data_IF_916566193917
#
_entry.id   IF_916566193917
#
_cell.length_a   1.000
_cell.length_b   1.000
_cell.length_c   1.000
_cell.angle_alpha   90.00
_cell.angle_beta   90.00
_cell.angle_gamma   90.00
#
_symmetry.space_group_name_H-M   'P 1'
#
loop_
_entity.id
_entity.type
_entity.pdbx_description
1 polymer ?
#
# COMPACT_ATOMS: atom_id res chain seq x y z
N UNK A 1 -7.80 22.67 0.99
CA UNK A 1 -8.18 21.13 1.26
C UNK A 1 -9.04 21.25 0.60
N UNK A 2 -9.33 20.04 -0.64
CA UNK A 2 -10.36 20.07 -1.29
C UNK A 2 -10.60 18.25 -1.19
N UNK A 3 -12.24 18.53 -1.18
CA UNK A 3 -12.91 17.09 -0.86
C UNK A 3 -13.92 16.59 -2.26
N UNK A 4 -13.17 15.63 -2.42
CA UNK A 4 -13.44 14.56 -3.84
C UNK A 4 -15.02 13.33 -3.05
N UNK A 5 -16.05 13.76 -3.35
CA UNK A 5 -17.22 12.83 -2.59
C UNK A 5 -17.42 11.98 -3.55
N UNK A 6 -17.22 11.91 -4.73
CA UNK A 6 -17.43 10.84 -5.90
C UNK A 6 -16.36 9.86 -5.48
N UNK A 7 -16.88 8.43 -5.73
CA UNK A 7 -16.02 7.34 -5.20
C UNK A 7 -16.11 6.01 -6.32
N UNK A 8 -17.04 6.59 -6.94
CA UNK A 8 -17.01 4.78 -8.12
C UNK A 8 -16.31 5.86 -9.51
N UNK A 9 -15.97 6.94 -9.68
CA UNK A 9 -15.31 7.54 -10.96
C UNK A 9 -14.38 8.85 -10.30
N UNK A 10 -13.54 8.22 -8.97
CA UNK A 10 -12.78 9.27 -8.75
C UNK A 10 -12.02 9.94 -10.01
N UNK A 11 -12.24 11.26 -9.93
CA UNK A 11 -11.24 12.49 -10.57
C UNK A 11 -10.53 13.35 -9.82
N UNK A 12 -9.08 13.75 -10.75
CA UNK A 12 -8.55 14.79 -9.81
C UNK A 12 -9.01 16.34 -9.61
N UNK A 13 -9.53 17.04 -8.73
CA UNK A 13 -9.64 18.32 -8.26
C UNK A 13 -9.29 19.51 -8.80
N UNK A 14 -7.88 18.91 -9.29
CA UNK A 14 -6.75 20.07 -9.57
C UNK A 14 -6.42 19.79 -10.86
N UNK A 15 -5.94 20.04 -11.89
CA UNK A 15 -5.18 19.43 -13.10
C UNK A 15 -3.40 19.20 -13.07
N UNK A 16 -3.23 20.40 -12.18
CA UNK A 16 -1.01 20.58 -12.04
C UNK A 16 -1.02 20.60 -10.59
N UNK A 17 0.31 20.73 -10.31
CA UNK A 17 0.71 20.92 -8.80
C UNK A 17 -0.39 20.28 -7.75
N UNK A 18 -0.48 19.24 -8.20
CA UNK A 18 -0.30 18.15 -6.57
C UNK A 18 0.71 17.30 -6.19
N UNK A 19 2.09 17.07 -7.01
CA UNK A 19 3.44 16.70 -6.87
C UNK A 19 4.28 18.09 -7.42
N UNK A 20 5.03 18.10 -5.66
CA UNK A 20 5.58 18.89 -6.22
C UNK A 20 7.13 19.18 -5.43
N UNK A 21 8.04 19.66 -6.05
CA UNK A 21 9.22 19.64 -5.15
C UNK A 21 9.47 20.09 -4.07
N UNK A 22 10.24 18.86 -3.19
CA UNK A 22 10.43 18.89 -1.85
C UNK A 22 10.82 19.99 -1.49
N UNK A 23 11.62 19.88 -1.73
CA UNK A 23 13.18 21.36 -1.78
C UNK A 23 12.55 22.83 -1.61
N UNK A 24 11.97 22.99 -3.09
CA UNK A 24 10.94 24.17 -3.07
C UNK A 24 9.58 24.63 -2.15
N UNK A 25 8.95 23.37 -1.64
CA UNK A 25 7.66 23.63 -1.27
C UNK A 25 8.26 23.12 0.50
N UNK A 26 9.25 22.71 1.23
CA UNK A 26 8.99 22.26 2.72
C UNK A 26 8.39 23.17 3.42
N UNK A 27 8.32 24.62 3.33
CA UNK A 27 7.71 25.20 4.56
C UNK A 27 6.17 24.78 4.01
N UNK A 28 5.40 24.43 3.10
CA UNK A 28 4.30 24.80 2.95
C UNK A 28 3.87 22.71 3.57
N UNK A 29 5.09 22.20 2.89
CA UNK A 29 4.10 20.56 3.74
C UNK A 29 4.91 20.50 4.41
N UNK A 30 5.41 21.32 5.68
CA UNK A 30 5.67 20.82 7.42
C UNK A 30 4.72 21.63 7.49
N UNK A 31 3.97 23.01 7.34
CA UNK A 31 2.87 23.76 7.89
C UNK A 31 1.26 22.68 7.36
N UNK A 32 1.76 21.74 6.05
CA UNK A 32 0.21 21.04 5.81
C UNK A 32 -0.09 19.72 7.23
N UNK A 33 2.13 19.30 6.95
CA UNK A 33 1.79 18.10 8.10
C UNK A 33 1.40 18.53 9.64
N UNK A 34 1.73 19.65 9.96
CA UNK A 34 1.43 20.10 11.64
C UNK A 34 -0.51 20.29 11.46
N UNK A 35 -0.92 20.86 10.75
CA UNK A 35 -2.36 20.90 10.26
C UNK A 35 -3.09 19.67 10.63
N UNK A 36 -2.10 18.52 9.80
CA UNK A 36 -3.29 17.68 9.64
C UNK A 36 -3.74 16.88 10.78
N UNK A 37 -3.39 16.45 12.28
CA UNK A 37 -4.06 16.13 13.15
C UNK A 37 -5.00 17.09 13.53
N UNK A 38 -4.85 18.56 13.62
CA UNK A 38 -5.85 19.33 13.69
C UNK A 38 -7.23 19.46 12.86
N UNK A 39 -6.88 19.09 11.36
CA UNK A 39 -8.33 19.25 10.46
C UNK A 39 -9.12 17.76 10.96
N UNK A 40 -9.26 17.18 11.56
CA UNK A 40 -9.80 15.87 11.86
C UNK A 40 -10.00 15.50 13.24
N UNK A 41 -10.59 16.69 14.12
CA UNK A 41 -10.32 16.55 15.25
C UNK A 41 -11.51 15.52 15.94
N UNK A 42 -12.05 14.61 15.24
CA UNK A 42 -13.31 14.18 15.45
C UNK A 42 -12.46 12.56 14.91
N UNK A 43 -11.55 12.54 13.87
CA UNK A 43 -10.27 11.14 13.98
C UNK A 43 -10.50 10.41 14.91
N UNK A 44 -10.73 10.62 16.13
CA UNK A 44 -10.67 9.53 17.39
C UNK A 44 -12.02 9.17 17.40
N UNK A 45 -12.97 9.30 17.13
CA UNK A 45 -14.36 8.47 16.62
C UNK A 45 -14.09 7.98 15.63
N UNK A 46 -13.99 6.62 15.95
CA UNK A 46 -14.16 5.87 14.58
C UNK A 46 -14.57 6.38 13.42
N UNK A 47 -14.57 6.92 12.80
CA UNK A 47 -15.20 6.58 11.30
C UNK A 47 -15.44 5.60 10.83
N UNK A 48 -16.29 4.97 10.70
CA UNK A 48 -16.48 3.75 10.24
C UNK A 48 -15.92 3.03 8.99
N UNK A 49 -16.45 4.53 8.12
CA UNK A 49 -16.49 4.08 6.40
C UNK A 49 -14.75 4.59 6.27
N UNK A 50 -14.36 3.92 5.04
CA UNK A 50 -12.86 3.97 4.79
C UNK A 50 -12.91 3.27 3.18
N UNK A 51 -12.54 4.73 2.00
CA UNK A 51 -12.68 4.59 0.92
C UNK A 51 -11.26 4.47 0.20
N UNK A 52 -10.85 2.84 0.62
CA UNK A 52 -9.51 2.86 0.28
C UNK A 52 -9.08 2.99 -1.87
N UNK A 53 -10.21 2.03 -2.06
CA UNK A 53 -9.64 1.62 -3.31
C UNK A 53 -10.33 2.93 -4.73
N UNK A 54 -10.81 3.89 -4.28
CA UNK A 54 -11.36 5.61 -4.90
C UNK A 54 -9.73 6.06 -4.38
N UNK A 55 -9.44 6.26 -3.18
CA UNK A 55 -8.24 6.66 -2.92
C UNK A 55 -6.97 6.51 -3.41
N UNK A 56 -6.64 5.19 -3.79
CA UNK A 56 -5.79 4.62 -4.02
C UNK A 56 -6.20 4.66 -5.68
N UNK A 57 -7.11 4.70 -6.45
CA UNK A 57 -7.21 5.18 -8.01
C UNK A 57 -7.22 6.73 -8.24
N UNK A 58 -7.35 7.24 -7.19
CA UNK A 58 -6.89 9.13 -7.31
C UNK A 58 -6.01 9.08 -7.21
N UNK A 59 -5.22 8.72 -6.21
CA UNK A 59 -3.43 8.72 -5.87
C UNK A 59 -2.83 7.83 -7.30
N UNK A 60 -3.24 7.02 -8.04
CA UNK A 60 -2.87 6.47 -9.23
C UNK A 60 -2.82 7.46 -10.00
N UNK A 61 -4.02 8.23 -10.69
CA UNK A 61 -4.06 9.25 -11.63
C UNK A 61 -3.20 10.43 -11.32
N UNK A 62 -3.21 10.95 -10.32
CA UNK A 62 -1.64 12.10 -9.63
C UNK A 62 -0.92 11.74 -10.15
N UNK A 63 -0.10 10.16 -9.93
CA UNK A 63 1.13 9.85 -10.23
C UNK A 63 1.49 9.14 -11.70
N UNK A 64 0.28 8.83 -12.31
CA UNK A 64 0.93 7.79 -13.33
C UNK A 64 1.49 8.33 -14.69
N UNK A 65 1.90 9.63 -14.87
CA UNK A 65 2.28 10.19 -15.34
C UNK A 65 4.15 10.31 -15.00
N UNK A 66 4.80 10.30 -14.29
CA UNK A 66 6.03 9.99 -13.61
C UNK A 66 6.01 8.66 -12.96
N UNK A 67 5.52 7.87 -12.16
CA UNK A 67 5.71 6.84 -11.35
C UNK A 67 5.88 7.02 -10.02
N UNK A 68 7.17 6.06 -9.71
CA UNK A 68 7.50 6.19 -7.99
C UNK A 68 6.64 5.52 -7.12
N UNK A 69 6.91 5.82 -5.69
CA UNK A 69 6.15 5.38 -4.26
C UNK A 69 5.42 5.55 -3.76
N UNK A 70 3.66 4.77 -3.59
CA UNK A 70 3.23 5.24 -2.97
C UNK A 70 2.82 4.70 -1.57
N UNK A 71 3.17 5.45 -0.29
CA UNK A 71 2.35 4.84 1.38
C UNK A 71 1.06 4.71 1.05
N UNK A 72 0.29 3.52 1.45
CA UNK A 72 -0.60 3.36 2.02
C UNK A 72 -0.87 3.20 3.66
N UNK A 73 -1.20 4.25 4.40
CA UNK A 73 -1.43 3.90 5.68
C UNK A 73 -3.15 3.49 5.98
N UNK A 74 -3.25 1.96 6.46
CA UNK A 74 -4.25 2.06 6.61
C UNK A 74 -4.99 1.42 8.49
N UNK A 75 -6.12 2.71 8.61
CA UNK A 75 -6.41 2.43 9.83
C UNK A 75 -7.80 1.75 10.51
N UNK A 76 -8.64 1.10 9.06
CA UNK A 76 -10.09 1.11 9.50
C UNK A 76 -10.23 -0.20 8.23
N UNK A 77 -10.47 -1.39 8.30
CA UNK A 77 -10.85 -2.19 6.98
C UNK A 77 -11.85 -0.92 5.61
N UNK A 78 -11.71 -1.18 4.60
CA UNK A 78 -11.60 -0.71 3.17
C UNK A 78 -13.52 -1.03 3.12
N UNK A 79 -14.46 0.07 3.21
CA UNK A 79 -16.06 -0.15 3.23
C UNK A 79 -16.51 0.30 2.52
N UNK A 80 -15.70 1.21 1.49
CA UNK A 80 -16.24 2.10 0.60
C UNK A 80 -16.07 2.02 -1.06
N UNK A 81 -17.11 1.98 -1.58
CA UNK A 81 -16.12 1.99 -3.08
C UNK A 81 -15.67 0.65 -3.45
N UNK A 82 -15.50 0.38 -4.59
CA UNK A 82 -14.56 -1.42 -5.30
C UNK A 82 -12.98 -1.38 -4.10
N UNK A 83 -12.68 -2.92 -4.09
CA UNK A 83 -11.62 -3.47 -3.13
C UNK A 83 -12.43 -2.91 -1.47
N UNK A 84 -14.10 -2.96 -1.41
CA UNK A 84 -14.43 -3.18 0.16
C UNK A 84 -14.61 -4.51 0.25
N UNK A 85 -14.34 -4.05 1.91
CA UNK A 85 -13.99 -5.69 2.94
C UNK A 85 -14.94 -6.45 3.18
N UNK A 86 -15.19 -7.54 2.85
CA UNK A 86 -16.40 -8.60 3.28
C UNK A 86 -15.46 -9.41 4.26
N UNK A 87 -16.21 -9.88 5.68
CA UNK A 87 -15.67 -10.46 6.15
C UNK A 87 -16.17 -12.27 5.89
N UNK A 88 -14.65 -12.49 6.09
CA UNK A 88 -14.60 -14.21 5.28
C UNK A 88 -14.16 -14.99 6.38
N UNK A 89 -13.75 -14.51 7.78
CA UNK A 89 -13.07 -15.42 8.53
C UNK A 89 -14.16 -15.93 9.02
N UNK A 90 -14.00 -17.65 8.79
CA UNK A 90 -14.83 -19.06 8.80
C UNK A 90 -14.02 -19.73 9.98
N UNK A 91 -13.89 -19.86 11.05
CA UNK A 91 -13.55 -20.51 12.20
C UNK A 91 -13.77 -22.02 11.54
N UNK A 92 -15.03 -22.44 10.91
CA UNK A 92 -15.13 -24.18 10.58
C UNK A 92 -14.10 -24.22 9.72
N UNK A 93 -13.75 -23.23 8.64
CA UNK A 93 -12.08 -23.68 7.63
C UNK A 93 -10.91 -23.90 8.37
N UNK A 94 -10.86 -23.69 9.34
CA UNK A 94 -9.34 -23.95 10.51
C UNK A 94 -8.86 -25.28 10.18
N UNK A 95 -7.76 -25.28 10.03
CA UNK A 95 -7.30 -27.30 10.04
C UNK A 95 -8.07 -27.89 9.13
N UNK A 96 -9.08 -27.52 7.94
CA UNK A 96 -9.23 -28.22 6.71
C UNK A 96 -8.55 -27.65 5.61
N UNK A 97 -8.90 -28.42 4.15
CA UNK A 97 -8.41 -28.11 2.86
C UNK A 97 -9.21 -26.56 2.25
N UNK A 98 -10.01 -25.93 3.31
CA UNK A 98 -10.63 -25.01 2.98
C UNK A 98 -9.65 -23.78 3.36
N UNK A 99 -9.02 -23.51 4.38
CA UNK A 99 -8.03 -22.61 5.02
C UNK A 99 -7.29 -22.07 4.22
N UNK A 100 -6.75 -22.61 3.23
CA UNK A 100 -5.91 -22.39 2.02
C UNK A 100 -6.59 -21.48 1.42
N UNK A 101 -7.50 -21.41 0.89
CA UNK A 101 -8.46 -20.23 -0.02
C UNK A 101 -8.69 -18.72 1.25
N UNK A 102 -8.86 -18.94 2.25
CA UNK A 102 -8.56 -17.51 3.28
C UNK A 102 -7.70 -17.02 2.91
N UNK A 103 -6.30 -17.74 2.36
CA UNK A 103 -4.95 -16.96 2.53
C UNK A 103 -4.83 -16.07 0.69
N UNK A 104 -6.10 -16.61 -0.25
CA UNK A 104 -6.26 -15.92 -1.33
C UNK A 104 -6.37 -14.93 -1.23
N UNK A 105 -6.46 -13.27 -2.21
CA UNK A 105 -7.02 -12.43 -2.12
C UNK A 105 -8.27 -12.93 -2.67
N UNK A 106 -9.76 -12.35 -2.01
CA UNK A 106 -10.98 -12.41 -3.17
C UNK A 106 -11.47 -11.15 -3.86
N UNK A 107 -11.28 -10.08 -3.55
CA UNK A 107 -11.72 -9.26 -4.49
C UNK A 107 -10.15 -8.61 -5.78
N UNK A 108 -10.97 -9.60 -6.94
CA UNK A 108 -9.70 -9.21 -8.30
C UNK A 108 -9.31 -7.71 -7.99
N UNK A 109 -10.35 -6.58 -7.72
CA UNK A 109 -9.83 -5.12 -7.78
C UNK A 109 -7.81 -4.58 -7.84
N UNK A 110 -7.81 -5.30 -6.06
CA UNK A 110 -6.20 -4.61 -5.68
C UNK A 110 -5.02 -5.46 -6.47
N UNK A 111 -5.65 -6.88 -7.42
CA UNK A 111 -4.35 -7.44 -8.19
C UNK A 111 -4.42 -6.76 -9.95
N UNK A 112 -5.65 -6.61 -10.42
CA UNK A 112 -5.89 -5.52 -11.16
C UNK A 112 -4.90 -4.00 -10.94
N UNK A 113 -5.70 -3.40 -10.22
CA UNK A 113 -4.62 -2.59 -9.66
C UNK A 113 -3.35 -2.31 -9.75
N UNK A 114 -2.90 -3.61 -8.97
CA UNK A 114 -1.59 -4.02 -9.01
C UNK A 114 -0.69 -4.14 -10.26
N UNK A 115 -1.33 -4.50 -11.15
CA UNK A 115 -0.76 -4.96 -12.47
C UNK A 115 -0.63 -3.61 -13.48
N UNK A 116 -1.60 -2.77 -13.31
CA UNK A 116 -1.90 -1.49 -13.80
C UNK A 116 -0.68 -0.27 -12.97
N UNK A 117 -0.69 -0.05 -11.65
CA UNK A 117 0.74 0.38 -11.02
C UNK A 117 1.72 -0.14 -11.76
N UNK A 118 1.97 -1.55 -11.67
CA UNK A 118 3.18 -1.85 -12.42
C UNK A 118 3.97 -1.24 -13.46
N UNK A 119 2.71 -1.10 -14.16
CA UNK A 119 2.90 -0.73 -15.94
C UNK A 119 3.47 0.66 -15.46
N UNK A 120 2.56 1.61 -14.85
CA UNK A 120 3.46 2.81 -14.76
C UNK A 120 4.14 3.18 -13.90
N UNK A 121 5.04 2.21 -13.54
CA UNK A 121 6.06 1.86 -12.30
C UNK A 121 6.18 2.20 -11.11
N UNK A 122 4.67 2.28 -10.59
CA UNK A 122 4.41 2.89 -8.96
C UNK A 122 4.56 1.89 -8.41
N UNK A 123 5.12 1.74 -7.32
CA UNK A 123 5.34 0.68 -5.98
C UNK A 123 4.39 1.23 -5.19
N UNK A 124 4.02 0.16 -4.19
CA UNK A 124 2.95 0.77 -3.34
C UNK A 124 3.38 -0.27 -2.04
N UNK A 125 3.87 0.47 -0.79
CA UNK A 125 4.35 0.23 0.64
C UNK A 125 2.60 0.34 1.20
N UNK A 126 2.48 -0.87 2.18
CA UNK A 126 1.09 -0.74 2.70
C UNK A 126 1.45 -1.12 4.34
N UNK A 127 1.06 -0.22 5.06
CA UNK A 127 0.72 0.11 6.60
C UNK A 127 0.17 -0.20 7.18
N UNK A 128 -0.26 -1.39 7.75
CA UNK A 128 -1.97 -1.36 8.43
C UNK A 128 -1.78 -1.56 9.57
N UNK A 129 -2.56 -0.63 10.76
CA UNK A 129 -2.65 -0.69 11.84
C UNK A 129 -4.01 -0.53 12.17
N UNK A 130 -5.14 -1.32 11.48
CA UNK A 130 -6.64 -1.48 12.13
C UNK A 130 -7.07 -2.13 13.07
N UNK A 131 -7.61 -2.20 14.06
CA UNK A 131 -7.96 -2.40 15.10
C UNK A 131 -8.90 -3.75 14.91
N UNK A 132 -9.34 -3.55 13.87
CA UNK A 132 -10.72 -4.64 13.44
C UNK A 132 -10.07 -5.85 12.58
N UNK A 133 -11.01 -6.66 12.04
CA UNK A 133 -11.25 -7.69 11.33
C UNK A 133 -10.50 -6.91 9.83
N UNK A 134 -9.58 -7.05 9.14
CA UNK A 134 -8.96 -6.87 7.78
C UNK A 134 -8.29 -7.85 6.56
N UNK A 135 -9.27 -7.85 5.51
CA UNK A 135 -8.20 -8.28 4.72
C UNK A 135 -7.03 -8.61 3.99
N UNK A 136 -6.15 -8.82 5.09
CA UNK A 136 -4.60 -8.58 4.93
C UNK A 136 -4.34 -9.14 3.54
N UNK A 137 -4.60 -10.28 3.36
CA UNK A 137 -4.48 -10.99 2.01
C UNK A 137 -5.02 -10.57 1.01
N UNK A 138 -6.03 -9.50 0.52
CA UNK A 138 -6.55 -8.98 -0.49
C UNK A 138 -5.77 -7.68 -0.66
N UNK A 139 -5.27 -6.69 0.88
CA UNK A 139 -4.39 -5.81 0.70
C UNK A 139 -2.91 -6.02 0.32
N UNK A 140 -2.24 -7.40 0.69
CA UNK A 140 -1.09 -7.85 0.50
C UNK A 140 -0.95 -8.08 -1.13
N UNK A 141 -2.30 -8.01 -1.49
CA UNK A 141 -1.74 -8.67 -3.54
C UNK A 141 -1.47 -7.33 -3.81
N UNK A 142 -1.44 -5.80 -3.50
CA UNK A 142 -1.01 -5.07 -4.17
C UNK A 142 0.61 -4.80 -4.16
N UNK A 143 1.62 -5.13 -2.53
CA UNK A 143 2.73 -5.08 -2.68
C UNK A 143 3.54 -5.99 -3.16
N UNK A 144 2.80 -7.30 -3.25
CA UNK A 144 3.66 -8.35 -3.68
C UNK A 144 3.53 -8.55 -5.34
N UNK A 145 2.47 -7.83 -5.87
CA UNK A 145 2.61 -7.28 -7.32
C UNK A 145 3.93 -6.18 -7.96
N UNK A 146 3.61 -5.06 -7.00
CA UNK A 146 4.37 -3.86 -7.07
C UNK A 146 5.35 -3.97 -6.71
N UNK A 147 6.11 -4.60 -6.44
CA UNK A 147 7.07 -4.71 -5.24
C UNK A 147 7.61 -4.05 -3.87
N UNK A 148 6.49 -3.99 -3.72
CA UNK A 148 6.46 -3.35 -2.04
C UNK A 148 6.63 -4.38 -0.87
N UNK A 149 6.38 -3.81 0.31
CA UNK A 149 6.00 -4.17 1.43
C UNK A 149 4.96 -3.91 2.39
N UNK A 150 4.45 -4.91 3.00
CA UNK A 150 3.45 -5.06 3.75
C UNK A 150 3.91 -4.60 5.42
N UNK A 151 3.29 -3.65 6.36
CA UNK A 151 4.02 -3.45 7.37
C UNK A 151 2.33 -3.81 8.33
N UNK A 152 2.40 -4.65 9.16
CA UNK A 152 1.10 -5.10 10.06
C UNK A 152 1.70 -5.05 11.34
N UNK A 153 0.51 -4.44 12.10
CA UNK A 153 0.37 -3.62 13.45
C UNK A 153 -0.72 -4.38 14.20
N UNK A 154 -0.78 -5.36 14.50
CA UNK A 154 -1.98 -6.08 15.20
C UNK A 154 -2.56 -5.22 16.55
N UNK A 155 -3.65 -4.56 16.49
CA UNK A 155 -4.05 -3.97 17.53
C UNK A 155 -3.57 -3.01 17.96
N UNK A 156 -2.86 -2.11 17.23
CA UNK A 156 -2.16 -0.95 17.38
C UNK A 156 -2.24 -0.09 18.57
N UNK A 157 -0.82 0.01 19.43
CA UNK A 157 -1.21 0.55 20.63
C UNK A 157 -0.28 1.91 20.67
N UNK A 158 -0.58 3.21 20.65
CA UNK A 158 0.28 4.23 20.47
C UNK A 158 2.01 4.25 20.64
N UNK A 159 1.82 3.84 22.71
CA UNK A 159 2.77 3.89 23.34
C UNK A 159 3.76 2.45 23.11
N UNK A 160 3.20 1.56 22.72
CA UNK A 160 4.11 -0.02 22.37
C UNK A 160 4.72 0.10 21.12
N UNK A 161 4.07 0.75 19.74
CA UNK A 161 3.98 0.12 18.03
C UNK A 161 3.99 1.40 17.98
N UNK A 162 4.28 3.11 18.63
CA UNK A 162 4.73 3.98 17.72
C UNK A 162 6.07 4.33 17.39
N UNK A 163 7.02 3.66 18.56
CA UNK A 163 8.64 3.55 17.70
C UNK A 163 8.89 3.04 16.47
N UNK A 164 8.11 1.53 16.62
CA UNK A 164 8.19 0.76 15.47
C UNK A 164 7.64 1.19 14.50
N UNK A 165 6.74 1.87 13.95
CA UNK A 165 6.21 2.55 13.04
C UNK A 165 6.89 3.41 12.69
N UNK A 166 7.38 4.49 13.37
CA UNK A 166 8.43 5.33 13.28
C UNK A 166 9.76 5.17 12.46
N UNK A 167 10.29 4.11 13.23
CA UNK A 167 11.52 3.13 12.52
C UNK A 167 11.07 2.47 11.43
N UNK A 168 9.80 2.14 10.62
CA UNK A 168 9.65 1.60 9.88
C UNK A 168 9.68 2.17 8.31
N UNK A 169 8.88 3.17 8.99
CA UNK A 169 8.44 4.66 7.99
C UNK A 169 10.00 5.17 7.45
N UNK A 170 10.87 5.09 8.45
CA UNK A 170 12.19 5.92 8.29
C UNK A 170 12.68 5.34 7.68
N UNK A 171 12.85 4.00 7.79
CA UNK A 171 13.97 2.55 7.26
C UNK A 171 13.28 2.46 6.05
N UNK A 172 11.40 2.83 5.36
CA UNK A 172 11.26 2.79 3.86
C UNK A 172 11.36 3.96 3.36
N UNK A 173 11.62 4.90 3.42
CA UNK A 173 11.56 6.63 2.94
C UNK A 173 13.00 6.16 2.55
N UNK A 174 14.21 5.97 3.94
CA UNK A 174 15.92 6.48 3.86
C UNK A 174 16.21 5.23 3.03
N UNK A 175 15.73 3.92 2.75
CA UNK A 175 16.32 3.02 2.30
C UNK A 175 17.04 3.27 0.48
N UNK A 176 18.09 2.79 -0.02
CA UNK A 176 18.05 2.50 -1.18
C UNK A 176 17.61 2.16 -2.17
N UNK A 177 16.39 2.71 -2.92
CA UNK A 177 15.09 2.30 -3.56
C UNK A 177 15.67 2.51 -5.42
N UNK A 178 15.90 1.75 -6.17
CA UNK A 178 15.95 1.73 -7.57
C UNK A 178 14.51 1.29 -8.39
N UNK A 179 14.35 2.61 -9.36
CA UNK A 179 13.02 2.47 -9.94
C UNK A 179 13.16 2.25 -11.41
N UNK A 180 12.41 1.65 -12.11
CA UNK A 180 11.83 0.95 -13.35
C UNK A 180 13.07 -0.45 -13.43
N UNK A 181 13.04 -1.22 -12.51
CA UNK A 181 14.16 -1.96 -12.28
C UNK A 181 13.55 -3.39 -13.01
N UNK A 182 14.43 -4.00 -14.07
CA UNK A 182 13.97 -5.39 -14.95
C UNK A 182 15.31 -6.38 -14.08
N UNK A 183 15.05 -7.25 -13.73
CA UNK A 183 15.46 -8.43 -13.34
C UNK A 183 15.22 -9.43 -14.67
N UNK A 184 16.34 -10.35 -15.37
CA UNK A 184 16.88 -11.39 -16.18
C UNK A 184 18.21 -12.02 -15.67
N UNK A 185 17.13 -13.17 -15.27
CA UNK A 185 18.12 -14.77 -15.03
C UNK A 185 18.60 -15.47 -15.81
N UNK A 186 19.89 -15.21 -15.97
CA UNK A 186 20.34 -16.30 -17.81
C UNK A 186 20.87 -17.35 -16.73
N UNK A 187 20.93 -18.49 -17.63
CA UNK A 187 21.63 -20.21 -16.90
C UNK A 187 22.00 -20.35 -18.01
N UNK A 188 23.54 -21.36 -17.88
CA UNK A 188 23.92 -21.79 -18.14
C UNK A 188 23.22 -23.44 -18.78
N UNK A 189 23.76 -24.18 -20.06
CA UNK A 189 22.46 -25.56 -20.23
C UNK A 189 22.57 -26.42 -18.93
N UNK A 190 21.40 -26.38 -18.00
CA UNK A 190 21.50 -27.65 -16.91
C UNK A 190 20.19 -28.02 -17.79
N UNK A 191 19.59 -29.03 -16.93
CA UNK A 191 18.14 -30.05 -17.39
C UNK A 191 17.10 -28.96 -16.67
N UNK A 192 16.19 -28.58 -17.21
CA UNK A 192 15.21 -27.71 -16.86
C UNK A 192 14.43 -27.96 -15.64
N UNK A 193 14.62 -27.31 -14.85
CA UNK A 193 13.23 -26.79 -13.42
C UNK A 193 13.62 -25.83 -12.96
N UNK A 194 13.93 -24.17 -13.25
CA UNK A 194 14.49 -23.32 -12.47
C UNK A 194 12.26 -22.22 -12.25
N UNK A 195 12.09 -22.56 -11.05
CA UNK A 195 10.95 -21.54 -10.82
C UNK A 195 11.47 -20.61 -9.65
N UNK A 196 11.26 -19.24 -10.39
CA UNK A 196 11.51 -18.11 -10.09
C UNK A 196 11.03 -17.84 -8.47
N UNK A 197 11.44 -17.43 -7.20
CA UNK A 197 10.71 -17.35 -6.04
C UNK A 197 9.48 -15.92 -6.07
N UNK A 198 8.66 -15.68 -5.74
CA UNK A 198 7.78 -15.19 -5.87
C UNK A 198 8.48 -13.02 -5.73
N UNK A 199 9.04 -13.15 -5.14
CA UNK A 199 9.76 -12.28 -4.40
C UNK A 199 11.55 -11.84 -4.84
N UNK A 200 11.53 -11.51 -5.81
CA UNK A 200 12.51 -10.89 -6.66
C UNK A 200 13.37 -9.74 -5.52
N UNK A 201 14.20 -10.01 -4.26
CA UNK A 201 14.54 -9.29 -3.50
C UNK A 201 16.42 -8.90 -4.14
N UNK A 202 16.63 -7.69 -4.99
CA UNK A 202 18.19 -8.04 -4.38
C UNK A 202 18.68 -7.58 -3.38
N UNK A 203 19.33 -8.98 -2.71
CA UNK A 203 20.14 -8.08 -1.75
C UNK A 203 21.59 -7.84 -2.04
N UNK A 204 21.65 -6.33 -1.93
CA UNK A 204 22.86 -5.49 -1.69
C UNK A 204 23.85 -6.48 -0.73
N UNK A 205 24.93 -7.52 -1.10
CA UNK A 205 25.84 -7.31 -0.14
C UNK A 205 26.73 -6.13 -0.59
N UNK A 206 27.47 -5.17 -0.27
CA UNK A 206 28.49 -4.73 -0.40
C UNK A 206 29.92 -5.27 0.39
N UNK A 207 30.50 -5.93 -0.52
CA UNK A 207 31.84 -6.64 0.48
C UNK A 207 32.54 -5.68 0.05
N UNK A 208 33.45 -4.89 1.15
CA UNK A 208 34.75 -4.12 0.62
C UNK A 208 35.42 -4.37 -0.34
#
# INVERSE_FOLDING_TARGET
>A
MMVVTELEEPFLPLPDDMLVNLSESREVVDALLDSLPGNWPNANMQLPDSATGPALQAAFMVMGHLGGKMLLFQGSAPSLGPGKFKAREALAAYGTEREAALRNPEDPFFKRFAAEASRQQISLDVFCAAPGPVDLASLAAIPRFTCGEVYYYPGFYAARDGPRLSADITHNLTRPTAWEAVMRIRCSRLPQTFQSPPHARPSYSVTD
#
